data_IF_075993642183
#
_entry.id   IF_075993642183
#
_cell.length_a   1.000
_cell.length_b   1.000
_cell.length_c   1.000
_cell.angle_alpha   90.00
_cell.angle_beta   90.00
_cell.angle_gamma   90.00
#
_symmetry.space_group_name_H-M   'P 1'
#
loop_
_entity.id
_entity.type
_entity.pdbx_description
1 polymer ?
#
# COMPACT_ATOMS: atom_id res chain seq x y z
N UNK A 1 -16.69 -31.41 -7.62
CA UNK A 1 -17.05 -30.24 -7.88
C UNK A 1 -18.95 -30.09 -7.78
N UNK A 2 -19.46 -29.47 -6.83
CA UNK A 2 -20.80 -29.53 -6.41
C UNK A 2 -21.86 -28.86 -7.23
N UNK A 3 -21.33 -28.06 -8.05
CA UNK A 3 -22.26 -27.50 -8.69
C UNK A 3 -21.53 -27.63 -10.49
N UNK A 4 -22.96 -28.34 -10.81
CA UNK A 4 -22.89 -28.96 -12.47
C UNK A 4 -22.45 -27.93 -13.58
N UNK A 5 -23.48 -27.12 -13.30
CA UNK A 5 -23.01 -25.73 -14.49
C UNK A 5 -22.24 -25.12 -14.54
N UNK A 6 -21.59 -24.70 -13.28
CA UNK A 6 -19.75 -24.34 -13.48
C UNK A 6 -19.30 -25.54 -13.96
N UNK A 7 -19.65 -26.72 -13.64
CA UNK A 7 -18.42 -27.83 -14.20
C UNK A 7 -18.70 -27.76 -16.28
N UNK A 8 -19.64 -28.17 -16.40
CA UNK A 8 -19.92 -27.95 -17.63
C UNK A 8 -19.63 -26.74 -18.54
N UNK A 9 -19.57 -25.58 -17.71
CA UNK A 9 -18.86 -24.36 -18.39
C UNK A 9 -17.67 -24.39 -18.51
N UNK A 10 -16.71 -24.82 -17.24
CA UNK A 10 -15.04 -25.07 -17.37
C UNK A 10 -14.86 -26.41 -18.44
N UNK A 11 -15.76 -27.36 -18.72
CA UNK A 11 -15.56 -28.69 -19.52
C UNK A 11 -13.85 -28.02 -20.53
N UNK A 12 -14.19 -27.36 -21.78
CA UNK A 12 -13.50 -26.86 -22.57
C UNK A 12 -12.13 -25.98 -21.96
N UNK A 13 -12.04 -25.96 -20.87
CA UNK A 13 -10.81 -25.04 -20.50
C UNK A 13 -10.02 -26.03 -19.17
N UNK A 14 -10.82 -26.82 -18.55
CA UNK A 14 -10.32 -28.01 -17.86
C UNK A 14 -9.90 -29.33 -18.86
N UNK A 15 -10.35 -29.30 -20.00
CA UNK A 15 -9.82 -30.54 -21.08
C UNK A 15 -8.99 -29.91 -21.49
N UNK A 16 -8.53 -28.76 -22.00
CA UNK A 16 -7.16 -28.29 -22.61
C UNK A 16 -6.16 -27.93 -21.75
N UNK A 17 -6.55 -27.56 -20.13
CA UNK A 17 -5.05 -27.83 -19.20
C UNK A 17 -5.03 -29.25 -18.83
N UNK A 18 -6.08 -30.63 -18.65
CA UNK A 18 -5.78 -31.57 -17.94
C UNK A 18 -4.98 -32.10 -19.20
N UNK A 19 -5.05 -32.02 -20.74
CA UNK A 19 -4.66 -32.72 -21.26
C UNK A 19 -2.93 -32.35 -21.84
N UNK A 20 -2.59 -30.66 -21.50
CA UNK A 20 -1.52 -30.35 -21.41
C UNK A 20 -0.67 -30.94 -20.82
N UNK A 21 -1.43 -31.48 -19.26
CA UNK A 21 -0.65 -32.47 -18.00
C UNK A 21 -0.12 -34.27 -18.77
N UNK A 22 -1.39 -34.68 -19.21
CA UNK A 22 -1.14 -35.69 -19.73
C UNK A 22 -0.36 -35.97 -20.65
N UNK A 23 0.01 -35.00 -21.60
CA UNK A 23 1.02 -35.30 -23.32
C UNK A 23 2.36 -34.93 -22.20
N UNK A 24 2.55 -33.64 -21.18
CA UNK A 24 3.33 -33.84 -20.45
C UNK A 24 4.18 -34.85 -19.52
N UNK A 25 3.16 -35.97 -18.90
CA UNK A 25 3.65 -37.09 -18.04
C UNK A 25 3.70 -38.49 -19.19
N UNK A 26 3.37 -37.80 -20.22
CA UNK A 26 3.28 -39.38 -21.22
C UNK A 26 4.50 -39.13 -22.19
N UNK A 27 4.79 -37.97 -22.13
CA UNK A 27 6.00 -38.18 -23.00
C UNK A 27 7.18 -37.89 -22.35
N UNK A 28 7.34 -37.95 -20.68
CA UNK A 28 8.42 -38.50 -19.80
C UNK A 28 8.34 -39.96 -19.84
N UNK A 29 6.92 -40.74 -20.17
CA UNK A 29 7.21 -42.04 -19.93
C UNK A 29 7.11 -42.86 -20.89
N UNK A 30 7.24 -42.09 -22.12
CA UNK A 30 7.40 -42.44 -23.44
C UNK A 30 9.58 -42.64 -23.65
N UNK A 31 9.94 -41.29 -23.25
CA UNK A 31 11.35 -41.69 -23.43
C UNK A 31 11.85 -42.63 -22.25
N UNK A 32 11.45 -43.21 -21.24
CA UNK A 32 11.98 -43.56 -20.32
C UNK A 32 11.37 -45.23 -20.89
N UNK A 33 10.53 -45.30 -21.56
CA UNK A 33 9.88 -46.89 -21.99
C UNK A 33 10.89 -46.82 -23.36
N UNK A 34 11.44 -46.37 -23.72
CA UNK A 34 12.38 -46.19 -25.38
C UNK A 34 13.79 -46.35 -24.93
N UNK A 35 14.32 -45.67 -23.95
CA UNK A 35 15.58 -46.01 -23.30
C UNK A 35 15.81 -47.37 -22.37
N UNK A 36 14.88 -48.18 -22.05
CA UNK A 36 14.36 -48.61 -21.48
C UNK A 36 14.31 -50.29 -22.59
N UNK A 37 13.81 -50.50 -23.66
CA UNK A 37 13.53 -50.87 -24.94
C UNK A 37 14.82 -51.06 -25.28
N UNK A 38 15.51 -50.03 -25.57
CA UNK A 38 16.62 -50.27 -26.42
C UNK A 38 18.16 -51.02 -25.09
N UNK A 39 17.82 -50.53 -24.24
CA UNK A 39 18.76 -51.44 -23.24
C UNK A 39 18.93 -52.55 -23.39
N UNK A 40 17.23 -53.20 -23.27
CA UNK A 40 16.79 -54.93 -23.44
C UNK A 40 15.65 -55.64 -24.61
N UNK A 41 16.09 -55.20 -25.59
CA UNK A 41 15.40 -55.99 -27.15
C UNK A 41 14.54 -57.24 -26.50
N UNK A 42 15.20 -58.39 -26.05
CA UNK A 42 14.09 -59.38 -26.11
C UNK A 42 12.72 -59.28 -24.77
N UNK A 43 12.60 -58.68 -23.96
CA UNK A 43 11.58 -58.13 -23.09
C UNK A 43 10.25 -57.31 -23.85
N UNK A 44 10.60 -56.62 -25.10
CA UNK A 44 9.91 -56.41 -25.87
C UNK A 44 8.97 -57.30 -26.60
N UNK A 45 9.59 -58.04 -26.97
CA UNK A 45 8.77 -59.67 -27.68
C UNK A 45 7.85 -60.74 -27.12
N UNK A 46 7.64 -60.21 -25.39
CA UNK A 46 7.46 -60.90 -24.44
C UNK A 46 5.76 -60.45 -23.96
N UNK A 47 5.48 -58.69 -24.39
CA UNK A 47 4.50 -58.39 -23.80
C UNK A 47 3.86 -58.39 -25.06
N UNK A 48 2.51 -59.11 -24.92
CA UNK A 48 1.20 -58.92 -25.84
C UNK A 48 0.11 -59.15 -25.59
N UNK A 49 -0.01 -58.49 -24.14
CA UNK A 49 -1.40 -58.71 -23.62
C UNK A 49 -2.00 -57.33 -23.46
N UNK A 50 -3.35 -57.42 -24.29
CA UNK A 50 -4.10 -55.87 -23.84
C UNK A 50 -4.34 -55.88 -22.80
N UNK A 51 -4.75 -54.31 -22.34
CA UNK A 51 -5.04 -53.95 -20.95
C UNK A 51 -6.60 -54.49 -20.77
N UNK A 52 -6.88 -55.84 -19.87
CA UNK A 52 -7.81 -55.48 -19.15
C UNK A 52 -8.37 -55.10 -18.09
N UNK A 53 -9.44 -54.16 -17.61
CA UNK A 53 -9.51 -53.76 -16.41
C UNK A 53 -9.78 -54.36 -15.16
N UNK A 54 -9.44 -56.21 -15.33
CA UNK A 54 -10.36 -56.68 -14.14
C UNK A 54 -10.03 -57.36 -13.19
N UNK A 55 -10.03 -57.12 -11.98
CA UNK A 55 -9.30 -57.06 -10.59
C UNK A 55 -8.57 -58.64 -10.10
N UNK A 56 -8.54 -59.44 -11.37
CA UNK A 56 -8.31 -60.54 -10.55
C UNK A 56 -7.85 -61.40 -11.80
N UNK A 57 -6.45 -60.84 -12.41
CA UNK A 57 -5.67 -61.54 -13.21
C UNK A 57 -4.52 -62.06 -12.58
N UNK A 58 -4.67 -63.76 -12.91
CA UNK A 58 -3.87 -64.58 -12.68
C UNK A 58 -2.12 -64.27 -12.23
N UNK A 59 -1.93 -63.28 -13.08
CA UNK A 59 -0.51 -62.97 -13.19
C UNK A 59 -0.45 -61.41 -13.13
N UNK A 60 -0.87 -60.16 -12.60
CA UNK A 60 -0.77 -59.24 -13.17
C UNK A 60 0.63 -58.79 -12.56
N UNK A 61 1.06 -58.08 -13.24
CA UNK A 61 3.14 -57.47 -13.21
C UNK A 61 2.25 -56.36 -12.01
N UNK A 62 3.08 -56.30 -11.01
CA UNK A 62 3.32 -54.85 -9.91
C UNK A 62 3.51 -53.51 -10.62
N UNK A 63 2.10 -52.74 -10.41
CA UNK A 63 2.67 -51.32 -11.09
C UNK A 63 4.12 -50.47 -10.42
N UNK A 64 4.62 -50.14 -11.02
CA UNK A 64 5.99 -48.90 -11.00
C UNK A 64 5.53 -48.22 -10.39
N UNK A 65 5.79 -47.49 -9.05
CA UNK A 65 6.11 -45.79 -9.18
C UNK A 65 5.72 -44.84 -10.16
N UNK A 66 4.99 -43.85 -10.19
CA UNK A 66 5.35 -42.96 -11.31
C UNK A 66 6.42 -42.25 -11.33
N UNK A 67 7.62 -41.80 -10.28
CA UNK A 67 8.57 -41.39 -10.31
C UNK A 67 9.54 -42.32 -10.82
N UNK A 68 9.32 -43.63 -11.31
CA UNK A 68 10.13 -44.27 -11.63
C UNK A 68 9.80 -44.64 -13.11
N UNK A 69 8.82 -44.65 -13.79
CA UNK A 69 7.92 -44.61 -14.78
C UNK A 69 8.42 -43.58 -15.87
N UNK A 70 8.80 -42.03 -15.13
CA UNK A 70 9.36 -40.70 -15.60
C UNK A 70 10.42 -40.48 -15.68
N UNK A 71 11.52 -41.18 -14.82
CA UNK A 71 12.41 -40.91 -14.23
C UNK A 71 12.78 -39.27 -13.90
N UNK A 72 11.57 -38.91 -12.83
CA UNK A 72 11.84 -37.42 -12.17
C UNK A 72 11.09 -37.51 -11.22
N UNK A 73 12.29 -37.25 -10.47
CA UNK A 73 12.20 -37.39 -8.88
C UNK A 73 11.14 -36.19 -7.96
N UNK A 74 11.50 -35.42 -8.77
CA UNK A 74 10.30 -33.83 -8.13
C UNK A 74 9.26 -34.05 -9.07
N UNK A 75 8.64 -35.05 -9.40
CA UNK A 75 7.34 -35.16 -10.13
C UNK A 75 6.19 -34.81 -9.34
N UNK A 76 5.85 -35.01 -7.94
CA UNK A 76 5.09 -34.68 -7.19
C UNK A 76 4.87 -33.26 -6.85
N UNK A 77 5.98 -32.65 -7.31
CA UNK A 77 5.95 -30.87 -6.97
C UNK A 77 5.51 -30.69 -7.63
N UNK A 78 6.04 -30.70 -9.32
CA UNK A 78 5.37 -30.31 -10.75
C UNK A 78 4.27 -30.45 -10.68
N UNK A 79 3.58 -31.62 -10.22
CA UNK A 79 1.88 -31.99 -10.45
C UNK A 79 1.27 -30.87 -9.52
N UNK A 80 1.92 -30.81 -8.15
CA UNK A 80 1.14 -30.12 -6.77
C UNK A 80 0.75 -28.53 -7.74
N UNK A 81 2.18 -28.13 -8.12
CA UNK A 81 2.12 -26.88 -8.72
C UNK A 81 0.82 -26.72 -9.99
N UNK A 82 1.09 -27.48 -10.69
CA UNK A 82 0.21 -27.32 -11.95
C UNK A 82 -1.47 -27.61 -11.49
N UNK A 83 -2.06 -28.75 -10.41
CA UNK A 83 -2.89 -28.87 -10.20
C UNK A 83 -3.46 -27.47 -9.24
N UNK A 84 -2.37 -26.66 -8.45
CA UNK A 84 -2.51 -25.26 -7.52
C UNK A 84 -3.36 -24.50 -8.48
N UNK A 85 -2.12 -24.26 -9.90
CA UNK A 85 -2.42 -23.43 -11.01
C UNK A 85 -3.94 -23.60 -11.55
N UNK A 86 -4.33 -24.76 -11.75
CA UNK A 86 -5.46 -25.08 -11.87
C UNK A 86 -6.46 -24.92 -11.62
N UNK A 87 -6.63 -25.05 -10.19
CA UNK A 87 -7.54 -25.12 -9.67
C UNK A 87 -7.72 -23.45 -9.42
N UNK A 88 -6.70 -22.28 -9.36
CA UNK A 88 -6.21 -20.85 -8.93
C UNK A 88 -7.07 -20.67 -10.47
N UNK A 89 -6.72 -20.80 -11.55
CA UNK A 89 -7.28 -20.21 -13.06
C UNK A 89 -8.86 -20.90 -12.98
N UNK A 90 -9.03 -21.90 -12.92
CA UNK A 90 -10.27 -22.55 -12.93
C UNK A 90 -11.01 -20.84 -12.35
N UNK A 91 -10.86 -21.17 -10.96
CA UNK A 91 -11.42 -19.98 -9.95
C UNK A 91 -12.04 -18.83 -10.58
N UNK A 92 -10.76 -18.61 -11.73
CA UNK A 92 -10.39 -16.63 -11.47
C UNK A 92 -11.15 -16.46 -13.02
N UNK A 93 -11.97 -17.32 -13.91
CA UNK A 93 -12.16 -17.14 -15.21
C UNK A 93 -13.50 -16.98 -15.37
N UNK A 94 -14.15 -17.21 -14.70
CA UNK A 94 -15.40 -16.01 -14.29
C UNK A 94 -15.43 -14.96 -13.60
N UNK A 95 -15.58 -13.59 -13.72
CA UNK A 95 -14.99 -12.65 -12.86
C UNK A 95 -16.59 -11.76 -13.48
N UNK A 96 -17.14 -11.61 -12.51
CA UNK A 96 -18.56 -10.67 -12.57
C UNK A 96 -17.83 -9.53 -12.65
N UNK A 97 -18.31 -8.47 -14.15
CA UNK A 97 -18.15 -6.98 -13.96
C UNK A 97 -19.82 -6.27 -13.98
N UNK A 98 -19.89 -6.32 -12.66
CA UNK A 98 -20.96 -5.26 -12.22
C UNK A 98 -20.79 -3.73 -12.87
N UNK A 99 -21.62 -3.66 -13.92
CA UNK A 99 -21.76 -1.86 -13.89
C UNK A 99 -22.66 -1.27 -13.21
N UNK A 100 -22.70 -0.95 -12.13
CA UNK A 100 -23.42 0.20 -11.81
C UNK A 100 -24.01 1.06 -12.66
N UNK A 101 -24.95 1.98 -12.73
CA UNK A 101 -26.17 2.86 -13.25
C UNK A 101 -24.66 4.30 -13.28
N UNK A 102 -24.96 5.23 -14.31
CA UNK A 102 -25.08 6.63 -13.95
C UNK A 102 -25.17 6.72 -12.72
N UNK A 103 -24.83 7.80 -11.43
CA UNK A 103 -24.71 8.07 -10.40
C UNK A 103 -25.84 9.12 -11.06
N UNK A 104 -26.62 9.45 -10.20
CA UNK A 104 -27.86 10.35 -10.17
C UNK A 104 -27.50 11.80 -10.16
N UNK A 105 -27.77 13.28 -10.24
CA UNK A 105 -27.48 14.50 -10.82
C UNK A 105 -27.51 15.09 -9.28
N UNK A 106 -28.00 14.38 -8.13
CA UNK A 106 -27.92 15.07 -7.32
C UNK A 106 -26.50 14.38 -6.07
N UNK A 107 -26.33 13.52 -6.29
CA UNK A 107 -24.90 12.71 -6.25
C UNK A 107 -23.75 12.83 -6.86
N UNK A 108 -24.06 13.27 -8.09
CA UNK A 108 -22.52 14.02 -8.78
C UNK A 108 -22.76 15.23 -7.76
N UNK A 109 -23.72 16.60 -7.81
CA UNK A 109 -23.18 17.53 -7.13
C UNK A 109 -22.93 17.47 -5.93
N UNK A 110 -23.65 16.22 -5.00
CA UNK A 110 -22.57 16.02 -3.34
C UNK A 110 -21.37 15.90 -3.62
N UNK A 111 -20.87 14.60 -4.70
CA UNK A 111 -19.20 14.14 -4.72
C UNK A 111 -18.83 15.88 -5.19
N UNK A 112 -19.18 16.79 -5.92
CA UNK A 112 -17.96 17.75 -6.23
C UNK A 112 -18.07 18.31 -5.11
N UNK A 113 -19.34 19.09 -4.34
CA UNK A 113 -19.15 19.90 -2.99
C UNK A 113 -18.22 19.02 -2.16
N UNK A 114 -18.48 17.70 -1.68
CA UNK A 114 -17.55 17.17 -0.97
C UNK A 114 -15.96 17.03 -1.65
N UNK A 115 -15.43 17.01 -2.64
CA UNK A 115 -14.40 17.40 -3.17
C UNK A 115 -14.36 18.61 -3.10
N UNK A 116 -15.03 20.05 -3.11
CA UNK A 116 -14.41 21.43 -2.85
C UNK A 116 -14.06 21.21 -1.13
N UNK A 117 -14.68 20.61 -0.41
CA UNK A 117 -14.57 20.54 1.02
C UNK A 117 -13.25 19.90 1.19
N UNK A 118 -13.01 18.65 1.09
CA UNK A 118 -11.59 18.01 1.02
C UNK A 118 -10.55 18.91 0.50
N UNK A 119 -10.47 19.36 -0.79
CA UNK A 119 -9.77 20.14 -1.28
C UNK A 119 -9.09 21.36 -0.18
N UNK A 120 -10.05 22.18 0.48
CA UNK A 120 -10.07 23.41 1.32
C UNK A 120 -9.47 22.92 2.85
N UNK A 121 -9.31 21.62 3.24
CA UNK A 121 -9.60 20.90 4.16
C UNK A 121 -7.66 21.21 4.11
N UNK A 122 -7.51 20.14 2.90
CA UNK A 122 -5.69 20.25 2.63
C UNK A 122 -5.21 21.20 2.39
N UNK A 123 -5.80 21.96 2.15
CA UNK A 123 -5.50 24.07 1.48
C UNK A 123 -4.82 24.60 3.45
N UNK A 124 -5.75 24.37 3.56
CA UNK A 124 -5.70 24.44 5.26
C UNK A 124 -4.48 23.56 6.24
N UNK A 125 -4.89 22.50 5.93
CA UNK A 125 -3.81 21.43 6.35
C UNK A 125 -2.00 21.73 6.03
N UNK A 126 -1.80 22.06 4.89
CA UNK A 126 -0.46 22.00 4.24
C UNK A 126 0.26 23.45 4.81
N UNK A 127 -0.14 24.29 5.33
CA UNK A 127 -0.09 25.65 6.08
C UNK A 127 1.19 25.16 7.10
N UNK A 128 0.42 23.52 8.06
CA UNK A 128 1.13 23.59 9.13
C UNK A 128 2.89 22.97 8.86
N UNK A 129 2.63 22.72 7.39
CA UNK A 129 3.65 21.86 7.37
C UNK A 129 4.68 22.58 6.16
N UNK A 130 6.42 22.55 6.33
CA UNK A 130 6.97 22.83 4.88
C UNK A 130 6.28 22.19 3.35
N UNK A 131 6.51 23.22 2.38
CA UNK A 131 5.90 23.21 0.64
C UNK A 131 6.67 21.37 0.64
N UNK A 132 7.79 21.68 0.55
CA UNK A 132 8.72 20.75 0.43
C UNK A 132 8.72 19.27 0.49
N UNK A 133 7.58 19.09 2.05
CA UNK A 133 7.26 17.72 3.03
C UNK A 133 5.88 17.11 2.46
N UNK A 134 4.91 18.04 1.02
CA UNK A 134 3.59 17.78 1.18
C UNK A 134 3.75 17.75 0.20
N UNK A 135 2.87 16.13 -0.26
CA UNK A 135 2.55 15.57 -1.63
C UNK A 135 0.88 15.06 -1.47
N UNK A 136 0.21 15.87 -2.22
CA UNK A 136 -1.33 15.85 -2.35
C UNK A 136 -1.92 15.00 -3.62
N UNK A 137 -2.78 14.35 -3.49
CA UNK A 137 -4.17 13.52 -4.04
C UNK A 137 -5.30 13.72 -3.54
N UNK A 138 -5.56 15.37 -4.67
CA UNK A 138 -6.60 15.99 -4.00
C UNK A 138 -7.73 15.36 -3.86
N UNK A 139 -8.18 14.24 -5.29
CA UNK A 139 -9.44 13.30 -4.78
C UNK A 139 -9.43 11.84 -5.97
N UNK A 140 -9.15 11.03 -5.07
CA UNK A 140 -8.79 10.00 -6.12
C UNK A 140 -10.61 8.58 -6.28
N UNK A 141 -10.52 8.03 -6.60
CA UNK A 141 -11.21 6.62 -6.71
C UNK A 141 -10.43 5.43 -6.44
N UNK A 142 -9.55 5.57 -5.55
CA UNK A 142 -8.93 4.23 -5.32
C UNK A 142 -8.17 4.65 -4.00
N UNK A 143 -7.34 3.64 -3.12
CA UNK A 143 -6.50 4.09 -2.51
C UNK A 143 -4.87 4.17 -3.01
N UNK A 144 -4.45 4.87 -2.21
CA UNK A 144 -2.76 5.46 -3.04
C UNK A 144 -1.82 5.00 -1.72
N UNK A 145 -1.00 4.61 -1.97
CA UNK A 145 0.42 4.44 -0.92
C UNK A 145 0.83 5.46 -0.57
N UNK A 146 1.57 5.02 1.01
CA UNK A 146 2.07 6.90 1.87
C UNK A 146 3.57 6.73 0.69
N UNK A 147 4.09 6.15 -0.37
CA UNK A 147 5.11 6.37 -1.28
C UNK A 147 4.62 7.57 -2.28
N UNK A 148 3.33 7.20 -2.89
CA UNK A 148 2.16 8.62 -3.24
C UNK A 148 2.08 9.85 -2.65
N UNK A 149 1.54 9.67 -1.71
CA UNK A 149 1.15 10.93 -1.15
C UNK A 149 0.88 10.70 0.36
N UNK A 150 1.04 11.83 0.96
CA UNK A 150 0.64 11.79 2.70
C UNK A 150 -0.56 12.41 2.62
N UNK A 151 -1.53 13.20 1.96
CA UNK A 151 -2.58 13.90 2.17
C UNK A 151 -3.15 13.46 0.83
N UNK A 152 -4.06 12.76 0.87
CA UNK A 152 -4.63 11.77 0.07
C UNK A 152 -6.43 11.83 0.17
N UNK A 153 -7.35 12.66 -0.84
CA UNK A 153 -8.78 12.51 -0.75
C UNK A 153 -9.13 11.44 -1.52
N UNK A 154 -10.15 11.04 -0.99
CA UNK A 154 -11.00 9.47 -1.36
C UNK A 154 -12.47 9.68 -1.83
N UNK A 155 -13.04 8.89 -2.81
CA UNK A 155 -13.95 8.76 -3.02
C UNK A 155 -15.13 8.01 -2.18
N UNK A 156 -16.22 7.79 -1.33
CA UNK A 156 -16.42 7.96 -0.21
C UNK A 156 -16.66 6.18 -0.58
N UNK A 157 -16.60 5.32 -1.29
CA UNK A 157 -16.99 4.46 -2.03
C UNK A 157 -15.32 3.27 -1.82
N UNK A 158 -14.84 3.76 -1.69
CA UNK A 158 -13.50 3.94 -1.88
C UNK A 158 -12.69 2.50 -0.51
N UNK A 159 -12.27 1.14 -0.65
CA UNK A 159 -12.42 0.79 0.43
C UNK A 159 -10.94 0.68 0.70
N UNK A 160 -10.77 1.59 1.90
CA UNK A 160 -9.02 1.59 2.78
C UNK A 160 -8.92 0.07 3.34
N UNK A 161 -7.32 -0.81 2.43
CA UNK A 161 -7.07 -1.64 3.09
C UNK A 161 -7.17 -1.76 4.76
N UNK A 162 -7.23 -2.82 5.22
CA UNK A 162 -7.27 -2.89 7.00
C UNK A 162 -5.84 -2.75 7.71
N UNK A 163 -4.69 -3.65 7.01
CA UNK A 163 -3.87 -2.82 7.78
C UNK A 163 -3.60 -1.25 7.70
N UNK A 164 -4.02 -0.22 7.25
CA UNK A 164 -3.67 0.98 6.93
C UNK A 164 -4.84 1.29 8.23
N UNK A 165 -6.17 0.89 8.24
CA UNK A 165 -7.06 1.14 9.18
C UNK A 165 -6.24 1.00 10.64
N UNK A 166 -5.64 0.02 11.07
CA UNK A 166 -4.90 -0.08 12.47
C UNK A 166 -3.82 0.44 12.63
N UNK A 167 -3.18 1.27 11.64
CA UNK A 167 -1.69 1.89 11.43
C UNK A 167 -1.67 2.59 12.41
N UNK A 168 -0.74 3.07 12.90
CA UNK A 168 -0.18 4.18 13.53
C UNK A 168 0.23 5.29 12.74
N UNK A 169 0.41 5.12 11.65
CA UNK A 169 0.61 5.88 10.91
C UNK A 169 0.09 6.44 9.32
N UNK A 170 -1.52 6.25 9.91
CA UNK A 170 -2.06 6.69 9.28
C UNK A 170 -3.58 7.51 10.02
N UNK A 171 -4.36 8.72 9.85
CA UNK A 171 -4.98 8.81 10.22
C UNK A 171 -6.33 9.47 9.20
N UNK A 172 -7.65 8.43 9.33
CA UNK A 172 -8.45 8.50 8.33
C UNK A 172 -9.80 10.13 8.84
N UNK A 173 -9.97 10.34 7.75
CA UNK A 173 -11.66 11.41 8.43
C UNK A 173 -12.54 11.37 7.63
N UNK A 174 -13.20 10.49 8.17
CA UNK A 174 -14.59 10.16 7.40
C UNK A 174 -15.52 11.82 7.42
N UNK A 175 -16.26 11.98 6.13
CA UNK A 175 -17.13 13.23 6.34
C UNK A 175 -18.59 12.46 5.96
N UNK A 176 -19.23 12.34 6.92
CA UNK A 176 -20.80 12.38 6.36
C UNK A 176 -21.91 13.84 6.62
N UNK A 177 -22.92 13.22 5.87
CA UNK A 177 -24.28 14.24 5.93
C UNK A 177 -24.81 14.43 7.09
N UNK A 178 -24.55 15.27 7.98
CA UNK A 178 -25.68 15.04 9.12
C UNK A 178 -27.12 15.52 8.79
N UNK A 179 -27.82 13.63 8.92
CA UNK A 179 -28.80 13.47 9.38
C UNK A 179 -30.06 14.48 10.04
N UNK A 180 -30.47 15.79 9.41
CA UNK A 180 -31.13 16.53 10.05
C UNK A 180 -32.81 16.13 11.10
N UNK A 181 -32.29 15.73 12.13
CA UNK A 181 -33.30 15.33 12.99
C UNK A 181 -34.02 16.87 13.69
N UNK A 182 -35.29 17.51 12.92
CA UNK A 182 -36.14 18.03 13.32
C UNK A 182 -35.82 19.76 13.18
N UNK A 183 -36.70 20.28 12.44
CA UNK A 183 -37.70 21.50 12.81
C UNK A 183 -36.82 23.16 12.83
N UNK A 184 -36.36 23.41 11.68
CA UNK A 184 -36.20 25.14 12.23
C UNK A 184 -36.98 25.58 10.72
N UNK A 185 -37.39 26.70 11.04
CA UNK A 185 -37.97 27.33 9.66
C UNK A 185 -37.48 27.63 8.85
N UNK A 186 -37.78 28.01 7.30
CA UNK A 186 -37.76 28.01 6.14
C UNK A 186 -37.03 29.63 6.46
N UNK A 187 -35.82 30.38 6.13
CA UNK A 187 -35.28 31.83 6.01
C UNK A 187 -33.85 32.07 7.22
N UNK A 188 -32.95 30.90 6.40
CA UNK A 188 -31.63 32.01 6.84
C UNK A 188 -30.38 30.81 6.21
N UNK A 189 -30.06 30.81 5.10
CA UNK A 189 -28.75 30.51 3.93
C UNK A 189 -27.81 30.83 5.11
N UNK A 190 -27.10 30.63 5.71
CA UNK A 190 -26.18 30.76 6.17
C UNK A 190 -25.27 29.98 5.81
N UNK A 191 -24.63 29.62 4.56
CA UNK A 191 -23.82 28.74 3.95
C UNK A 191 -22.22 28.15 3.96
N UNK A 192 -22.21 29.17 4.88
CA UNK A 192 -20.63 29.10 5.65
C UNK A 192 -20.29 28.33 6.98
N UNK A 193 -21.63 27.41 7.35
CA UNK A 193 -21.69 27.02 8.04
C UNK A 193 -21.55 25.16 7.76
N UNK A 194 -20.05 24.69 8.37
CA UNK A 194 -19.63 22.91 8.65
C UNK A 194 -20.97 22.14 9.52
N UNK A 195 -21.96 23.11 9.81
CA UNK A 195 -23.01 22.32 10.88
C UNK A 195 -23.96 21.15 10.13
N UNK A 196 -24.18 21.07 8.46
CA UNK A 196 -24.51 20.07 7.85
C UNK A 196 -23.49 19.05 7.60
N UNK A 197 -22.06 19.10 8.26
CA UNK A 197 -21.43 17.83 8.23
C UNK A 197 -21.30 17.29 9.67
N UNK A 198 -21.20 16.01 9.64
CA UNK A 198 -20.20 15.45 10.60
C UNK A 198 -18.86 14.36 10.13
N UNK A 199 -17.68 15.08 11.11
CA UNK A 199 -16.54 14.57 11.03
C UNK A 199 -15.92 13.50 11.93
N UNK A 200 -15.45 12.23 11.53
CA UNK A 200 -15.62 10.97 12.25
C UNK A 200 -13.98 10.86 12.08
N UNK A 201 -13.20 11.07 13.34
CA UNK A 201 -11.63 10.90 13.17
C UNK A 201 -11.02 9.74 13.77
N UNK A 202 -10.66 9.24 12.76
CA UNK A 202 -9.72 7.47 13.65
C UNK A 202 -8.72 7.48 13.18
N UNK A 203 -8.20 6.66 14.30
CA UNK A 203 -6.45 6.96 14.16
C UNK A 203 -6.10 5.38 14.83
N UNK A 204 -5.33 4.46 14.31
CA UNK A 204 -4.76 3.61 15.15
C UNK A 204 -4.30 4.16 15.90
N UNK A 205 -3.15 5.03 15.87
CA UNK A 205 -2.32 5.69 17.49
C UNK A 205 -2.97 5.74 19.00
N UNK A 206 -1.76 4.97 19.54
CA UNK A 206 -2.79 5.34 21.02
C UNK A 206 -3.23 6.67 21.37
N UNK A 207 -4.16 6.19 22.36
CA UNK A 207 -4.91 7.69 22.85
C UNK A 207 -4.25 8.48 23.83
N UNK A 208 -3.13 8.16 24.71
CA UNK A 208 -2.03 8.59 25.44
C UNK A 208 -0.92 8.89 24.80
N UNK A 209 -0.22 8.65 23.58
CA UNK A 209 0.57 9.06 22.43
C UNK A 209 0.51 10.68 22.48
N UNK A 210 -0.62 10.97 22.05
CA UNK A 210 -0.49 12.03 21.53
C UNK A 210 -0.66 13.67 22.06
N UNK A 211 -0.64 13.44 23.18
CA UNK A 211 -0.78 14.73 24.46
C UNK A 211 0.41 15.30 24.70
N UNK A 212 1.88 15.26 24.28
CA UNK A 212 2.78 16.35 24.84
C UNK A 212 3.76 16.49 23.44
N UNK A 213 3.83 15.56 22.96
CA UNK A 213 4.14 16.60 21.69
C UNK A 213 3.97 16.60 20.10
N UNK A 214 4.93 17.16 18.66
CA UNK A 214 6.01 17.86 19.45
C UNK A 214 5.78 19.69 19.77
N UNK A 215 6.95 19.98 19.99
CA UNK A 215 7.08 21.35 20.70
C UNK A 215 6.42 22.28 19.60
N UNK A 216 6.46 22.31 18.73
CA UNK A 216 5.43 23.29 17.47
C UNK A 216 4.15 22.90 17.29
N UNK A 217 4.07 21.71 17.68
CA UNK A 217 2.19 21.60 17.48
C UNK A 217 1.52 22.04 18.87
N UNK A 218 2.06 21.81 20.10
CA UNK A 218 1.63 22.60 21.27
C UNK A 218 1.97 24.06 21.16
N UNK A 219 2.69 24.80 20.53
CA UNK A 219 2.82 26.22 20.07
C UNK A 219 1.80 26.56 19.40
N UNK A 220 1.53 25.69 18.42
CA UNK A 220 0.23 26.45 17.13
C UNK A 220 -0.81 25.92 17.84
N UNK A 221 -1.24 24.73 19.10
CA UNK A 221 -2.47 25.12 19.29
C UNK A 221 -2.85 26.01 20.40
N UNK A 222 -1.44 26.63 21.33
CA UNK A 222 -1.53 27.56 22.37
C UNK A 222 -2.39 28.87 20.79
N UNK A 223 -1.75 29.24 20.31
CA UNK A 223 -2.11 30.20 19.45
C UNK A 223 -3.77 30.13 18.60
N UNK A 224 -3.67 29.24 18.03
CA UNK A 224 -5.20 28.70 17.75
C UNK A 224 -6.49 29.07 18.94
N UNK A 225 -5.88 28.28 20.15
CA UNK A 225 -7.07 28.37 20.99
C UNK A 225 -6.75 29.94 21.51
N UNK A 226 -6.26 30.90 21.39
CA UNK A 226 -6.04 32.11 22.01
C UNK A 226 -6.90 33.16 21.37
N UNK A 227 -8.11 33.45 21.66
CA UNK A 227 -9.11 34.12 20.98
C UNK A 227 -9.12 35.76 20.81
N UNK A 228 -7.69 36.21 22.05
CA UNK A 228 -7.55 37.36 21.23
C UNK A 228 -6.34 37.94 20.44
N UNK A 229 -5.84 36.74 19.29
CA UNK A 229 -5.36 36.56 18.46
C UNK A 229 -5.97 36.35 16.99
N UNK A 230 -5.94 37.73 16.02
CA UNK A 230 -6.11 37.75 14.85
C UNK A 230 -6.11 36.95 13.97
N UNK A 231 -6.76 35.86 12.56
CA UNK A 231 -6.59 35.28 11.67
C UNK A 231 -5.45 35.43 11.65
N UNK A 232 -4.83 36.63 10.60
CA UNK A 232 -3.50 36.88 10.57
C UNK A 232 -2.25 36.78 11.18
N UNK A 233 -2.37 37.15 12.62
CA UNK A 233 -1.47 37.29 13.62
C UNK A 233 -1.11 35.58 13.38
N UNK A 234 -2.38 35.08 13.55
CA UNK A 234 -2.30 33.26 13.76
C UNK A 234 -1.40 32.85 13.02
N UNK A 235 -1.54 33.24 11.35
CA UNK A 235 -1.01 32.58 10.19
C UNK A 235 0.60 33.07 9.88
N UNK A 236 1.00 34.75 10.41
CA UNK A 236 2.26 35.22 10.79
C UNK A 236 2.89 34.11 11.49
N UNK A 237 2.24 33.59 12.82
CA UNK A 237 3.01 33.31 14.08
C UNK A 237 3.01 31.85 13.50
N UNK A 238 2.36 30.98 12.38
CA UNK A 238 2.40 29.26 12.05
C UNK A 238 4.01 29.56 11.10
N UNK A 239 4.03 30.47 9.95
CA UNK A 239 5.03 30.72 9.02
C UNK A 239 6.60 30.97 9.94
N UNK A 240 6.24 31.91 10.89
CA UNK A 240 7.95 32.07 11.90
C UNK A 240 7.96 30.57 12.20
N UNK A 241 7.08 29.57 13.38
CA UNK A 241 7.22 28.88 13.81
C UNK A 241 7.75 27.89 13.03
N UNK A 242 7.53 27.57 11.44
CA UNK A 242 7.49 26.53 10.57
C UNK A 242 9.17 27.28 10.50
N UNK A 243 9.67 28.33 9.96
CA UNK A 243 10.48 28.38 9.76
C UNK A 243 12.18 28.24 10.71
N UNK A 244 11.27 28.96 12.09
CA UNK A 244 12.03 28.53 13.23
C UNK A 244 12.45 27.08 12.95
N UNK A 245 11.91 26.16 12.92
CA UNK A 245 11.37 24.65 12.62
C UNK A 245 12.53 24.41 11.18
N UNK A 246 12.52 24.77 10.64
CA UNK A 246 13.27 24.41 9.42
C UNK A 246 14.54 24.75 9.34
N UNK A 247 14.78 26.15 9.90
CA UNK A 247 16.05 26.37 10.21
C UNK A 247 16.89 25.23 11.14
N UNK A 248 16.11 24.97 12.11
CA UNK A 248 16.86 23.63 12.98
C UNK A 248 17.26 22.71 12.22
N UNK A 249 16.38 21.86 10.94
CA UNK A 249 16.28 21.33 10.38
C UNK A 249 17.72 21.16 9.63
N UNK A 250 17.85 22.57 8.70
CA UNK A 250 18.97 22.59 8.19
C UNK A 250 20.63 22.52 8.94
N UNK A 251 20.23 23.50 10.36
CA UNK A 251 21.49 22.86 11.15
C UNK A 251 21.73 21.20 11.27
N UNK A 252 21.00 20.87 11.28
CA UNK A 252 20.55 18.91 12.14
C UNK A 252 21.15 18.65 10.78
N UNK A 253 20.95 18.91 9.50
CA UNK A 253 21.19 18.62 8.30
C UNK A 253 22.98 18.08 7.85
N UNK A 254 23.32 19.53 8.18
CA UNK A 254 24.39 19.95 8.13
C UNK A 254 25.78 19.12 8.79
N UNK A 255 24.94 19.36 10.35
CA UNK A 255 25.84 18.87 10.96
C UNK A 255 26.05 16.69 11.00
N UNK A 256 25.30 16.28 10.45
CA UNK A 256 24.65 14.97 10.55
C UNK A 256 25.36 14.39 9.14
N UNK A 257 25.00 14.76 7.87
CA UNK A 257 25.08 14.69 6.76
C UNK A 257 26.41 15.04 6.00
N UNK A 258 26.44 16.11 6.27
CA UNK A 258 27.67 16.72 5.52
C UNK A 258 29.06 16.38 6.05
N UNK A 259 28.76 17.28 7.92
CA UNK A 259 30.35 17.33 8.53
C UNK A 259 29.99 15.39 9.29
N UNK A 260 28.90 14.62 9.14
CA UNK A 260 29.12 13.09 9.90
C UNK A 260 29.61 13.01 11.21
N UNK A 261 29.32 14.39 11.80
CA UNK A 261 29.90 13.86 13.33
C UNK A 261 29.18 12.58 14.34
N UNK A 262 29.29 12.13 14.83
CA UNK A 262 29.66 11.15 15.81
C UNK A 262 27.60 11.69 16.97
N UNK A 263 26.87 10.63 17.06
CA UNK A 263 25.88 10.43 17.47
C UNK A 263 25.45 11.42 19.51
N UNK A 264 26.67 11.08 19.72
CA UNK A 264 26.99 11.89 21.22
C UNK A 264 26.84 13.36 20.67
N UNK A 265 27.93 14.02 19.68
CA UNK A 265 28.05 15.71 19.39
C UNK A 265 26.36 15.61 18.76
N UNK A 266 25.38 14.91 18.04
CA UNK A 266 24.53 15.09 17.81
C UNK A 266 23.26 15.31 19.10
N UNK A 267 23.07 14.26 20.37
CA UNK A 267 22.46 14.67 20.92
C UNK A 267 22.91 15.65 21.48
N UNK A 268 23.64 16.01 21.98
CA UNK A 268 24.38 17.18 22.72
C UNK A 268 23.50 18.73 21.79
N UNK A 269 23.57 18.78 20.04
CA UNK A 269 22.92 19.78 19.51
C UNK A 269 21.48 19.60 19.57
N UNK A 270 21.10 18.56 19.60
CA UNK A 270 19.54 18.55 19.97
C UNK A 270 19.42 19.23 21.24
N UNK A 271 19.91 18.56 22.14
CA UNK A 271 19.71 19.70 23.83
C UNK A 271 20.14 20.90 23.65
N UNK A 272 21.03 21.62 22.48
CA UNK A 272 21.09 23.41 22.71
C UNK A 272 19.56 23.56 21.68
N UNK A 273 19.73 23.28 20.76
CA UNK A 273 18.39 23.45 19.95
C UNK A 273 16.79 23.07 20.64
N UNK A 274 16.91 22.94 21.66
CA UNK A 274 15.58 22.59 22.42
C UNK A 274 14.91 21.36 21.67
N UNK A 275 15.08 20.78 21.25
CA UNK A 275 14.77 19.32 20.12
C UNK A 275 15.15 18.42 20.64
N UNK A 276 15.31 17.54 21.97
CA UNK A 276 16.01 16.98 22.61
C UNK A 276 14.78 15.61 22.85
N UNK A 277 13.34 16.19 22.82
CA UNK A 277 12.21 14.91 22.98
C UNK A 277 12.31 14.34 21.87
N UNK A 278 11.69 13.15 22.38
CA UNK A 278 11.46 12.24 20.84
C UNK A 278 11.08 12.62 19.82
N UNK A 279 9.52 13.16 19.91
CA UNK A 279 8.32 14.05 18.81
C UNK A 279 9.09 14.88 17.78
N UNK A 280 10.15 15.79 18.54
CA UNK A 280 10.78 16.44 18.07
C UNK A 280 12.18 16.12 17.09
N UNK A 281 12.58 15.25 17.84
CA UNK A 281 13.35 14.33 16.85
C UNK A 281 12.91 13.83 15.19
N UNK A 282 12.06 13.08 15.91
CA UNK A 282 11.03 12.75 14.48
C UNK A 282 10.21 13.60 13.54
N UNK A 283 9.66 14.73 14.50
CA UNK A 283 9.83 15.62 13.36
C UNK A 283 10.99 16.47 12.87
N UNK A 284 11.98 16.52 13.04
CA UNK A 284 13.15 17.01 12.33
C UNK A 284 13.84 15.98 11.19
N UNK A 285 13.62 14.63 11.97
CA UNK A 285 14.29 13.71 10.65
C UNK A 285 13.31 13.44 9.67
N UNK A 286 11.88 13.46 9.87
CA UNK A 286 10.60 14.01 8.55
C UNK A 286 10.98 14.98 7.72
N UNK A 287 10.86 15.88 8.33
CA UNK A 287 11.28 17.53 7.88
C UNK A 287 12.76 18.00 7.15
N UNK A 288 13.49 17.00 7.90
CA UNK A 288 14.92 17.24 6.64
C UNK A 288 14.47 16.44 5.16
N UNK A 289 13.55 15.68 4.94
CA UNK A 289 12.72 15.10 3.41
C UNK A 289 12.71 16.16 2.78
N UNK A 290 11.89 17.23 3.22
CA UNK A 290 11.57 19.00 2.59
C UNK A 290 12.52 19.66 2.06
N UNK A 291 13.57 19.43 2.43
CA UNK A 291 15.03 20.07 2.15
C UNK A 291 15.08 20.42 0.36
N UNK A 292 15.37 21.55 -0.25
CA UNK A 292 15.25 21.57 -1.38
C UNK A 292 16.41 20.76 -1.91
N UNK A 293 16.67 20.40 -3.35
CA UNK A 293 17.44 19.49 -3.84
C UNK A 293 18.48 20.52 -4.26
N UNK A 294 18.44 21.58 -4.58
CA UNK A 294 19.88 22.83 -4.87
C UNK A 294 20.37 22.73 -3.91
N UNK A 295 19.64 22.92 -2.43
CA UNK A 295 20.30 23.41 -0.99
C UNK A 295 20.91 22.42 -0.57
N UNK A 296 20.54 20.93 -0.77
CA UNK A 296 21.43 19.76 -0.35
C UNK A 296 22.33 19.61 -1.23
N UNK A 297 22.52 19.82 -2.39
CA UNK A 297 23.37 19.56 -4.02
C UNK A 297 24.22 20.91 -3.11
N UNK A 298 24.38 21.88 -2.67
CA UNK A 298 24.55 22.82 -2.56
C UNK A 298 26.23 22.78 -1.74
N UNK A 299 25.56 22.19 -0.27
CA UNK A 299 25.97 21.99 0.88
C UNK A 299 26.85 19.99 0.79
N UNK A 300 26.65 19.60 0.25
CA UNK A 300 27.49 18.56 -0.24
C UNK A 300 29.02 19.04 -0.91
N UNK A 301 28.26 19.58 -2.13
CA UNK A 301 29.38 20.14 -2.89
C UNK A 301 30.69 21.12 -2.10
N UNK A 302 30.27 21.56 -1.37
CA UNK A 302 31.03 22.46 -0.13
C UNK A 302 31.84 21.75 0.30
N UNK A 303 31.66 20.25 0.90
CA UNK A 303 32.71 19.46 1.34
C UNK A 303 33.37 19.26 0.41
N UNK A 304 33.48 18.94 -0.88
CA UNK A 304 34.16 17.72 -1.81
C UNK A 304 34.69 18.49 -2.46
N UNK A 305 34.79 20.01 -2.49
CA UNK A 305 36.24 20.81 -2.77
C UNK A 305 37.54 20.65 -1.84
N UNK A 306 38.36 19.77 -2.16
CA UNK A 306 39.64 19.77 -1.27
C UNK A 306 40.49 21.02 -1.97
N UNK A 307 41.14 21.94 -0.69
CA UNK A 307 41.70 23.23 -0.58
C UNK A 307 42.59 22.66 -1.70
N UNK A 308 42.79 23.42 -2.85
CA UNK A 308 43.21 23.23 -3.96
C UNK A 308 44.09 24.59 -3.57
N UNK A 309 45.22 24.23 -2.82
CA UNK A 309 46.06 25.37 -2.42
C UNK A 309 46.88 25.81 -1.22
N UNK A 310 48.25 25.09 -1.24
CA UNK A 310 48.76 25.47 -0.40
C UNK A 310 50.21 24.64 -1.07
N UNK A 311 50.90 25.56 -2.12
CA UNK A 311 52.34 25.55 -2.46
C UNK A 311 53.20 25.56 -1.68
#
# INVERSE_FOLDING_TARGET
MMDRIYLINSWPFLLGKIRGIIDELQGKALKVFEAEQFGCPQRAQRMNTAFTPFLHQRNGNAARSLTSLTSDDNLWACLHTSFAWLLKACGSRLTEKLLEGAPTEDTLVQMEKLADLVQSAFEILRTMLPVGCVRIIPYSNQYEEAYRCNFLGLSPHVQIPSHVLSSEFAVVVEVHTATRSSLHPVGCEDDQSLSKYEFVVTSGSPVAADRVGPTILNKMEAALTNQNLSVDVVDQCLVCLKEEWMNKVKVLFKFTKVDSRPKEDTQKLLSILGASEEDNVKLLKFWMTGLSKTYKSHLMSTVRSPTASAS
#
